data_IF_829460704449
#
_entry.id   IF_829460704449
#
_cell.length_a   1.000
_cell.length_b   1.000
_cell.length_c   1.000
_cell.angle_alpha   90.00
_cell.angle_beta   90.00
_cell.angle_gamma   90.00
#
_symmetry.space_group_name_H-M   'P 1'
#
loop_
_entity.id
_entity.type
_entity.pdbx_description
1 polymer ?
#
# COMPACT_ATOMS: atom_id res chain seq x y z
N UNK A 1 6.86 16.08 8.84
CA UNK A 1 5.44 14.59 9.39
C UNK A 1 5.23 14.35 10.44
N UNK A 2 3.92 14.25 10.75
CA UNK A 2 2.94 13.72 11.46
C UNK A 2 3.07 12.42 12.23
N UNK A 3 3.87 12.35 13.88
CA UNK A 3 4.41 11.04 14.59
C UNK A 3 3.73 10.73 15.47
N UNK A 4 2.72 9.16 15.38
CA UNK A 4 2.13 8.99 16.06
C UNK A 4 2.66 8.21 17.37
N UNK A 5 2.71 8.56 18.34
CA UNK A 5 3.43 8.12 19.49
C UNK A 5 2.51 7.28 20.54
N UNK A 6 2.86 5.56 19.96
CA UNK A 6 2.08 5.16 21.59
C UNK A 6 3.08 4.57 22.25
N UNK A 7 3.45 5.16 23.73
CA UNK A 7 4.42 4.69 24.51
C UNK A 7 3.61 4.92 25.89
N UNK A 8 3.35 4.12 26.77
CA UNK A 8 2.74 3.49 27.84
C UNK A 8 2.98 4.59 29.17
N UNK A 9 4.69 4.51 29.41
CA UNK A 9 5.54 5.64 30.10
C UNK A 9 5.18 7.10 29.76
N UNK A 10 4.70 7.48 30.24
CA UNK A 10 4.55 9.12 30.50
C UNK A 10 5.61 10.11 30.50
N UNK A 11 6.50 9.87 30.76
CA UNK A 11 7.83 10.30 31.05
C UNK A 11 8.85 10.07 29.64
N UNK A 12 8.65 9.34 29.26
CA UNK A 12 9.13 8.72 28.11
C UNK A 12 8.50 9.06 27.27
N UNK A 13 6.88 8.68 26.71
CA UNK A 13 6.37 9.65 25.53
C UNK A 13 6.27 10.97 26.03
N UNK A 14 6.53 11.89 26.82
CA UNK A 14 6.44 13.53 26.84
C UNK A 14 8.41 13.57 26.22
N UNK A 15 8.84 12.67 26.69
CA UNK A 15 10.57 12.97 26.30
C UNK A 15 10.42 12.85 24.66
N UNK A 16 9.96 11.74 24.05
CA UNK A 16 10.26 11.54 22.81
C UNK A 16 9.09 12.90 21.94
N UNK A 17 7.91 12.60 22.74
CA UNK A 17 6.98 14.05 21.48
C UNK A 17 8.04 15.50 21.76
N UNK A 18 8.96 15.93 23.20
CA UNK A 18 9.77 16.97 23.09
C UNK A 18 10.93 16.62 21.63
N UNK A 19 11.53 15.51 21.58
CA UNK A 19 12.48 15.08 20.43
C UNK A 19 12.13 15.40 19.19
N UNK A 20 10.82 14.44 19.01
CA UNK A 20 10.25 14.62 17.56
C UNK A 20 10.11 16.55 17.48
N UNK A 21 9.65 16.89 17.87
CA UNK A 21 9.52 18.67 17.95
C UNK A 21 10.38 19.53 17.55
N UNK A 22 11.92 18.95 18.29
CA UNK A 22 13.24 19.48 18.22
C UNK A 22 13.50 19.37 16.28
N UNK A 23 13.03 17.81 16.35
CA UNK A 23 13.74 17.51 14.88
C UNK A 23 12.47 18.09 13.34
N UNK A 24 11.88 18.99 14.48
CA UNK A 24 10.64 19.50 13.43
C UNK A 24 9.70 18.53 12.60
N UNK A 25 9.21 17.69 13.51
CA UNK A 25 8.16 16.69 13.39
C UNK A 25 6.83 17.24 14.21
N UNK A 26 5.10 16.96 13.92
CA UNK A 26 4.45 17.12 14.64
C UNK A 26 4.50 15.38 15.51
N UNK A 27 4.38 15.42 16.87
CA UNK A 27 4.13 14.56 17.55
C UNK A 27 2.57 14.16 17.89
N UNK A 28 1.37 13.02 17.60
CA UNK A 28 0.25 12.92 17.57
C UNK A 28 0.23 11.96 18.73
N UNK A 29 -0.70 12.29 20.15
CA UNK A 29 -0.78 11.81 21.19
C UNK A 29 0.25 12.27 22.19
N UNK A 30 0.54 11.47 23.40
CA UNK A 30 0.73 10.02 23.09
C UNK A 30 -0.45 9.52 23.55
N UNK A 31 -0.08 7.85 22.78
CA UNK A 31 -1.57 6.78 23.55
C UNK A 31 -0.86 5.85 24.18
N UNK A 32 -1.07 5.79 25.35
CA UNK A 32 -1.07 4.98 26.81
C UNK A 32 -1.08 3.76 26.35
N UNK A 33 -1.99 2.72 24.80
CA UNK A 33 -1.80 1.85 24.60
C UNK A 33 -1.55 1.15 22.91
N UNK A 34 -1.96 0.24 22.81
CA UNK A 34 -2.35 -0.03 21.61
C UNK A 34 -3.90 0.09 20.75
N UNK A 35 -4.72 0.06 22.04
CA UNK A 35 -5.81 0.20 21.14
C UNK A 35 -5.95 2.01 20.90
N UNK A 36 -5.59 2.55 21.80
CA UNK A 36 -6.03 4.29 21.85
C UNK A 36 -4.71 4.68 20.61
N UNK A 37 -4.04 3.79 20.13
CA UNK A 37 -2.97 4.10 19.43
C UNK A 37 -3.72 3.48 18.09
N UNK A 38 -4.26 2.65 17.55
CA UNK A 38 -5.20 2.71 16.33
C UNK A 38 -6.46 3.31 16.58
N UNK A 39 -6.96 3.79 17.22
CA UNK A 39 -7.89 5.01 17.19
C UNK A 39 -8.05 6.16 16.58
N UNK A 40 -6.73 6.25 17.37
CA UNK A 40 -5.56 8.05 17.26
C UNK A 40 -5.15 7.72 15.48
N UNK A 41 -4.63 6.43 14.93
CA UNK A 41 -4.25 6.50 14.13
C UNK A 41 -5.52 6.68 12.85
N UNK A 42 -6.67 6.24 13.18
CA UNK A 42 -8.07 6.09 12.32
C UNK A 42 -8.33 7.34 12.20
N UNK A 43 -8.17 8.03 13.13
CA UNK A 43 -8.67 9.66 13.56
C UNK A 43 -8.14 10.72 12.55
N UNK A 44 -6.39 10.68 12.40
CA UNK A 44 -5.35 11.69 12.31
C UNK A 44 -4.88 11.34 11.28
N UNK A 45 -4.66 9.73 10.87
CA UNK A 45 -4.07 9.58 9.41
C UNK A 45 -2.33 10.10 9.59
N UNK A 46 -1.68 9.79 10.55
CA UNK A 46 -0.46 9.86 10.61
C UNK A 46 0.10 9.32 9.47
N UNK A 47 1.77 9.79 9.63
CA UNK A 47 2.65 9.75 8.45
C UNK A 47 3.25 8.80 8.78
N UNK A 48 3.68 8.78 10.09
CA UNK A 48 4.67 7.09 10.82
C UNK A 48 4.12 7.54 12.42
N UNK A 49 4.42 5.82 12.30
CA UNK A 49 3.83 4.78 13.52
C UNK A 49 5.30 5.01 14.20
N UNK A 50 5.54 5.79 16.08
CA UNK A 50 6.65 5.57 16.77
C UNK A 50 6.00 4.66 17.89
N UNK A 51 6.18 3.31 17.85
CA UNK A 51 5.40 2.49 18.77
C UNK A 51 6.39 1.70 19.92
N UNK A 52 6.25 1.94 21.15
CA UNK A 52 6.77 0.99 21.88
C UNK A 52 5.92 -0.30 21.62
N UNK A 53 6.71 -1.63 21.52
CA UNK A 53 6.60 -2.66 21.86
C UNK A 53 5.57 -3.22 22.51
N UNK A 54 6.03 -3.07 23.65
CA UNK A 54 5.44 -3.71 25.23
C UNK A 54 3.98 -2.01 25.76
N UNK A 55 3.24 -2.61 25.47
CA UNK A 55 2.24 -1.73 25.39
C UNK A 55 1.10 -3.03 26.17
N UNK A 56 0.27 -2.41 27.61
CA UNK A 56 -0.96 -3.08 28.23
C UNK A 56 -2.02 -2.50 26.97
N UNK A 57 -3.05 -3.61 27.04
CA UNK A 57 -4.25 -4.38 26.22
C UNK A 57 -3.85 -5.19 25.09
N UNK A 58 -3.24 -4.17 24.15
CA UNK A 58 -2.90 -4.30 22.63
C UNK A 58 -1.46 -4.16 22.56
N UNK A 59 -0.15 -4.96 21.58
CA UNK A 59 1.16 -4.22 21.86
C UNK A 59 1.46 -3.78 20.47
N UNK A 60 2.66 -2.96 20.39
CA UNK A 60 2.31 -1.95 19.52
C UNK A 60 2.46 -2.61 18.10
N UNK A 61 3.09 -4.10 17.89
CA UNK A 61 3.56 -5.07 16.70
C UNK A 61 1.98 -5.24 16.37
N UNK A 62 0.94 -5.76 17.11
CA UNK A 62 -0.01 -6.20 17.34
C UNK A 62 -1.36 -5.06 16.65
N UNK A 63 -0.80 -3.60 16.99
CA UNK A 63 -1.51 -2.29 16.60
C UNK A 63 -1.51 -1.94 15.31
N UNK A 64 0.26 -2.27 15.10
CA UNK A 64 0.80 -1.56 13.59
C UNK A 64 0.03 -2.90 12.41
N UNK A 65 0.10 -4.25 12.95
CA UNK A 65 -0.61 -5.72 12.01
C UNK A 65 -2.62 -4.80 11.78
N UNK A 66 -2.83 -4.78 12.94
CA UNK A 66 -4.54 -4.41 12.41
C UNK A 66 -4.45 -2.77 11.70
N UNK A 67 -4.06 -1.66 11.94
CA UNK A 67 -3.52 -1.18 10.74
C UNK A 67 -3.46 -1.17 9.43
N UNK A 68 -2.58 -2.03 9.39
CA UNK A 68 -1.79 -2.59 7.92
C UNK A 68 -3.03 -3.43 7.55
N UNK A 69 -3.66 -3.73 8.08
CA UNK A 69 -5.04 -5.30 8.04
C UNK A 69 -6.44 -4.04 7.20
N UNK A 70 -6.50 -2.25 7.96
CA UNK A 70 -7.25 -1.86 7.95
C UNK A 70 -6.93 -0.76 6.45
N UNK A 71 -6.03 -0.90 5.90
CA UNK A 71 -5.47 0.07 4.75
C UNK A 71 -4.37 1.16 5.45
N UNK A 72 -4.42 1.45 6.78
CA UNK A 72 -3.73 2.53 7.26
C UNK A 72 -2.10 2.55 7.80
N UNK A 73 -1.73 1.37 6.45
CA UNK A 73 -0.40 0.98 6.95
C UNK A 73 0.47 2.19 6.65
N UNK A 74 1.76 2.35 7.88
CA UNK A 74 2.50 3.65 7.66
C UNK A 74 4.51 2.59 8.04
N UNK A 75 5.24 3.58 7.92
CA UNK A 75 6.14 2.89 8.25
C UNK A 75 6.52 3.11 9.81
N UNK A 76 6.92 2.20 10.53
CA UNK A 76 6.78 1.67 11.89
C UNK A 76 8.16 1.99 12.38
N UNK A 77 8.34 2.86 13.33
CA UNK A 77 10.16 2.73 14.04
C UNK A 77 9.52 1.97 15.60
N UNK A 78 9.79 0.62 15.54
CA UNK A 78 9.47 0.30 17.04
C UNK A 78 10.54 0.56 17.92
N UNK A 79 10.11 0.65 19.36
CA UNK A 79 11.14 0.92 20.29
C UNK A 79 10.57 -0.67 21.62
N UNK A 80 11.88 -0.68 21.73
CA UNK A 80 12.12 -1.96 22.95
C UNK A 80 13.24 -1.50 24.56
N UNK A 81 11.98 -2.23 24.83
CA UNK A 81 13.08 -1.26 26.38
C UNK A 81 14.32 -3.03 26.37
N UNK A 82 13.87 -4.37 25.42
CA UNK A 82 14.73 -5.11 25.89
C UNK A 82 15.49 -5.61 24.15
N UNK A 83 16.93 -6.12 24.97
CA UNK A 83 17.79 -6.31 23.39
C UNK A 83 17.30 -7.55 23.56
N UNK A 84 16.10 -7.83 23.03
CA UNK A 84 15.87 -9.80 22.20
C UNK A 84 16.14 -10.28 20.59
N UNK A 85 16.66 -10.94 20.51
CA UNK A 85 16.95 -11.44 19.01
C UNK A 85 15.52 -11.94 18.57
N UNK A 86 14.90 -12.86 19.43
CA UNK A 86 13.82 -12.90 19.00
C UNK A 86 12.42 -12.17 18.49
N UNK A 87 12.42 -11.26 18.97
CA UNK A 87 11.76 -10.10 18.13
C UNK A 87 11.91 -9.60 17.23
N UNK A 88 13.17 -9.59 16.34
CA UNK A 88 13.61 -9.36 14.79
C UNK A 88 13.20 -10.29 13.84
N UNK A 89 12.26 -11.58 14.49
CA UNK A 89 12.37 -12.58 13.61
C UNK A 89 10.61 -11.79 13.27
N UNK A 90 9.91 -11.64 14.49
CA UNK A 90 8.37 -11.04 14.67
C UNK A 90 8.09 -9.82 14.04
N UNK A 91 9.41 -9.11 14.12
CA UNK A 91 9.51 -7.73 13.36
C UNK A 91 9.47 -7.78 11.77
N UNK A 92 10.01 -8.78 11.13
CA UNK A 92 9.97 -8.92 10.01
C UNK A 92 8.49 -9.31 9.42
N UNK A 93 7.95 -10.38 9.87
CA UNK A 93 6.97 -10.37 9.58
C UNK A 93 5.56 -9.50 9.59
N UNK A 94 6.01 -8.47 10.69
CA UNK A 94 4.73 -7.11 10.77
C UNK A 94 5.44 -5.95 9.90
N UNK A 95 6.54 -5.98 9.10
CA UNK A 95 6.72 -5.30 8.90
C UNK A 95 7.07 -3.59 9.29
N UNK A 96 8.14 -3.62 9.89
CA UNK A 96 8.94 -2.68 11.18
C UNK A 96 10.13 -2.26 10.00
N UNK A 97 9.72 -0.79 10.03
CA UNK A 97 10.94 -0.40 9.00
C UNK A 97 12.05 0.30 9.72
N UNK A 98 12.14 0.27 10.88
CA UNK A 98 13.18 0.44 11.93
C UNK A 98 13.55 -0.14 13.56
N UNK A 99 14.25 -0.29 14.23
CA UNK A 99 14.06 -0.57 15.82
C UNK A 99 14.92 0.19 16.57
N UNK A 100 14.56 0.91 17.64
CA UNK A 100 14.83 1.76 18.94
C UNK A 100 14.94 1.26 20.20
N UNK A 101 16.26 0.56 20.84
CA UNK A 101 16.60 0.51 21.93
C UNK A 101 16.34 1.36 23.02
N UNK A 102 15.87 1.38 24.15
CA UNK A 102 15.83 2.32 25.28
C UNK A 102 17.70 2.54 26.00
N UNK A 103 18.03 3.67 26.03
CA UNK A 103 17.19 4.80 26.41
C UNK A 103 17.55 5.44 24.42
N UNK A 104 17.07 6.36 24.54
CA UNK A 104 16.85 6.61 22.75
C UNK A 104 17.43 7.65 22.66
N UNK A 105 18.06 8.02 22.04
CA UNK A 105 18.95 8.93 21.49
C UNK A 105 18.70 10.00 20.42
N UNK A 106 18.70 10.70 19.86
CA UNK A 106 18.27 12.02 19.08
C UNK A 106 19.03 11.50 17.72
N UNK A 107 20.22 11.41 17.44
CA UNK A 107 20.29 11.09 16.64
C UNK A 107 20.21 10.13 16.00
N UNK A 108 19.85 8.45 16.95
CA UNK A 108 19.07 7.42 16.44
C UNK A 108 18.09 7.51 16.25
N UNK A 109 16.71 8.74 16.80
CA UNK A 109 15.29 8.85 16.86
C UNK A 109 15.66 9.62 15.18
N UNK A 110 16.33 10.38 15.00
CA UNK A 110 16.64 11.19 13.62
C UNK A 110 16.90 10.23 12.15
N UNK A 111 17.70 9.72 12.58
CA UNK A 111 18.09 8.21 11.67
C UNK A 111 17.38 7.35 11.41
N UNK A 112 16.34 6.72 12.43
CA UNK A 112 15.34 5.91 12.16
C UNK A 112 14.82 6.17 11.48
N UNK A 113 13.73 7.83 11.66
CA UNK A 113 12.46 8.09 10.97
C UNK A 113 12.48 7.82 9.66
N UNK A 114 14.27 8.71 8.98
CA UNK A 114 14.49 9.02 7.59
C UNK A 114 14.46 7.70 7.26
N UNK A 115 15.19 6.75 7.75
CA UNK A 115 15.15 5.27 6.77
C UNK A 115 13.71 4.57 6.61
N UNK A 116 13.19 5.11 7.84
CA UNK A 116 11.69 4.10 7.78
C UNK A 116 10.91 5.10 7.17
N UNK A 117 10.56 6.30 6.69
CA UNK A 117 10.38 6.66 5.24
C UNK A 117 10.68 6.76 4.35
N UNK A 118 12.04 6.59 3.78
CA UNK A 118 12.64 6.36 2.94
C UNK A 118 12.06 4.91 2.11
N UNK A 119 12.38 4.45 3.33
CA UNK A 119 12.00 2.52 2.61
C UNK A 119 10.33 2.51 2.39
N UNK A 120 9.75 3.77 2.96
CA UNK A 120 7.96 3.12 2.33
C UNK A 120 8.05 4.01 1.35
N UNK A 121 8.85 5.18 1.13
CA UNK A 121 8.97 5.44 -0.53
C UNK A 121 9.00 4.64 -1.63
N UNK A 122 10.23 3.89 -0.80
CA UNK A 122 10.93 3.22 -2.23
C UNK A 122 9.75 2.13 -2.69
N UNK A 123 9.05 1.48 -1.53
CA UNK A 123 7.97 0.59 -1.83
C UNK A 123 6.84 0.73 -2.29
N UNK A 124 6.32 1.96 -1.87
CA UNK A 124 5.44 2.90 -2.60
C UNK A 124 5.12 3.40 -4.29
N UNK A 125 6.45 3.62 -4.38
CA UNK A 125 7.14 3.41 -5.64
C UNK A 125 7.47 2.48 -6.55
N UNK A 126 8.00 1.17 -5.59
CA UNK A 126 7.86 0.13 -6.49
C UNK A 126 6.54 -0.74 -6.82
N UNK A 127 5.69 -0.17 -5.58
CA UNK A 127 4.06 -0.78 -5.73
C UNK A 127 3.65 -0.38 -6.68
N UNK A 128 3.81 0.71 -7.34
CA UNK A 128 3.38 1.49 -8.53
C UNK A 128 3.65 0.99 -9.72
N UNK A 129 5.01 1.11 -9.74
CA UNK A 129 5.39 0.60 -11.20
C UNK A 129 5.07 -1.00 -11.27
N UNK A 130 4.73 -1.63 -10.26
CA UNK A 130 4.59 -3.32 -10.71
C UNK A 130 2.82 -3.20 -11.07
N UNK A 131 2.19 -2.22 -10.75
CA UNK A 131 0.80 -2.29 -10.59
C UNK A 131 0.35 -1.51 -12.22
N UNK A 132 1.27 -0.49 -12.39
CA UNK A 132 1.33 0.08 -13.77
C UNK A 132 1.62 -1.14 -14.96
N UNK A 133 2.92 -1.77 -14.79
CA UNK A 133 3.11 -2.77 -15.68
C UNK A 133 2.39 -4.17 -16.07
N UNK A 134 1.57 -4.32 -14.65
CA UNK A 134 0.24 -5.56 -15.00
C UNK A 134 -0.66 -4.74 -16.01
N UNK A 135 -0.94 -3.36 -15.14
CA UNK A 135 -1.99 -2.76 -16.24
C UNK A 135 -1.88 -2.62 -17.63
N UNK A 136 -0.52 -2.61 -17.95
CA UNK A 136 -0.51 -2.81 -19.48
C UNK A 136 -0.22 -3.82 -20.30
N UNK A 137 -0.04 -5.44 -19.15
CA UNK A 137 0.30 -6.55 -19.56
C UNK A 137 -1.38 -6.69 -19.92
N UNK A 138 -2.31 -5.79 -18.89
CA UNK A 138 -3.73 -6.44 -19.22
C UNK A 138 -4.13 -5.92 -20.36
N UNK A 139 -3.90 -4.47 -20.44
CA UNK A 139 -4.60 -3.60 -21.90
C UNK A 139 -3.73 -4.26 -23.09
N UNK A 140 -2.86 -4.95 -23.32
CA UNK A 140 -2.51 -5.46 -23.90
C UNK A 140 -2.84 -7.20 -24.65
N UNK A 141 -3.23 -7.72 -23.67
CA UNK A 141 -4.43 -9.00 -23.74
C UNK A 141 -5.76 -8.76 -24.38
N UNK A 142 -6.01 -7.32 -23.83
CA UNK A 142 -7.40 -7.25 -24.24
C UNK A 142 -7.29 -7.06 -25.26
N UNK A 143 -6.44 -6.12 -26.40
CA UNK A 143 -5.81 -5.74 -27.70
C UNK A 143 -5.90 -6.72 -28.73
N UNK A 144 -4.99 -8.12 -28.12
CA UNK A 144 -5.04 -9.29 -29.04
C UNK A 144 -6.31 -9.98 -29.15
N UNK A 145 -6.77 -10.23 -27.77
CA UNK A 145 -8.11 -10.71 -27.83
C UNK A 145 -9.33 -10.02 -28.86
N UNK A 146 -9.43 -8.47 -28.64
CA UNK A 146 -10.00 -7.95 -29.54
C UNK A 146 -9.63 -8.38 -31.19
N UNK A 147 -8.51 -8.30 -31.28
CA UNK A 147 -7.94 -8.29 -32.86
C UNK A 147 -8.70 -9.81 -33.27
N UNK A 148 -8.04 -10.96 -32.28
CA UNK A 148 -8.66 -12.30 -32.50
C UNK A 148 -10.73 -12.04 -32.96
N UNK A 149 -11.33 -11.82 -31.91
CA UNK A 149 -12.53 -11.53 -32.37
C UNK A 149 -12.88 -10.55 -33.47
N UNK A 150 -11.92 -9.78 -34.58
CA UNK A 150 -12.19 -8.79 -35.16
C UNK A 150 -11.87 -9.79 -36.70
N UNK A 151 -10.92 -10.75 -36.63
CA UNK A 151 -10.21 -11.27 -37.43
C UNK A 151 -11.27 -12.85 -38.10
N UNK A 152 -11.75 -13.40 -36.56
CA UNK A 152 -13.04 -14.12 -36.61
C UNK A 152 -14.20 -13.89 -37.06
N UNK A 153 -14.82 -12.60 -36.87
CA UNK A 153 -16.49 -12.20 -37.04
C UNK A 153 -15.80 -11.30 -38.90
N UNK A 154 -15.43 -10.97 -39.39
CA UNK A 154 -15.15 -10.43 -40.03
C UNK A 154 -13.97 -10.63 -41.24
N UNK A 155 -13.64 -11.96 -41.03
CA UNK A 155 -12.58 -11.91 -41.90
C UNK A 155 -10.85 -11.22 -41.99
N UNK A 156 -11.01 -10.29 -40.95
CA UNK A 156 -9.67 -9.04 -40.78
C UNK A 156 -8.48 -10.30 -41.17
N UNK A 157 -7.53 -9.47 -41.57
CA UNK A 157 -6.47 -9.94 -41.83
C UNK A 157 -5.84 -9.33 -40.07
N UNK A 158 -4.86 -9.99 -39.54
CA UNK A 158 -4.31 -9.08 -38.10
C UNK A 158 -3.86 -7.63 -37.95
N UNK A 159 -3.26 -7.40 -39.32
CA UNK A 159 -2.70 -5.73 -38.92
C UNK A 159 -3.92 -4.55 -39.60
N UNK A 160 -5.18 -5.38 -40.62
CA UNK A 160 -6.49 -4.84 -40.70
C UNK A 160 -7.29 -4.14 -38.91
N UNK A 161 -7.44 -5.80 -38.44
CA UNK A 161 -8.00 -5.63 -37.21
C UNK A 161 -7.08 -4.71 -36.11
N UNK A 162 -5.78 -4.64 -35.79
CA UNK A 162 -5.21 -3.30 -35.11
C UNK A 162 -5.64 -2.24 -35.95
N UNK A 163 -5.35 -2.10 -37.18
CA UNK A 163 -5.32 -0.72 -37.65
C UNK A 163 -7.10 -0.13 -37.39
N UNK A 164 -8.19 -1.24 -37.67
CA UNK A 164 -9.39 -0.88 -36.97
C UNK A 164 -9.50 -0.41 -35.34
N UNK A 165 -8.84 -0.90 -34.64
CA UNK A 165 -8.55 -0.70 -33.28
C UNK A 165 -8.35 0.45 -33.27
N UNK A 166 -7.32 0.92 -33.50
CA UNK A 166 -6.55 2.35 -33.41
C UNK A 166 -6.92 3.46 -34.05
N UNK A 167 -7.50 3.14 -35.25
CA UNK A 167 -8.76 4.02 -36.32
C UNK A 167 -9.68 4.60 -35.28
N UNK A 168 -10.70 3.33 -34.39
CA UNK A 168 -12.06 3.88 -33.30
C UNK A 168 -11.40 4.80 -32.26
N UNK A 169 -10.22 3.95 -31.33
CA UNK A 169 -9.52 4.80 -30.51
C UNK A 169 -9.44 5.90 -31.05
N UNK A 170 -9.04 6.23 -31.71
CA UNK A 170 -8.26 8.10 -32.41
C UNK A 170 -9.49 8.40 -32.80
N UNK A 171 -10.69 8.26 -33.25
CA UNK A 171 -11.98 9.09 -33.65
C UNK A 171 -12.64 9.34 -32.28
N UNK A 172 -12.57 8.53 -31.78
CA UNK A 172 -13.31 8.52 -30.13
C UNK A 172 -12.80 8.89 -29.06
N UNK A 173 -11.51 9.52 -29.17
CA UNK A 173 -10.34 9.37 -28.22
C UNK A 173 -10.47 8.65 -26.80
N UNK A 174 -10.63 7.20 -27.07
CA UNK A 174 -10.53 6.45 -26.15
C UNK A 174 -9.00 5.80 -26.51
N UNK A 175 -9.11 4.78 -25.10
CA UNK A 175 -7.29 3.99 -25.60
C UNK A 175 -8.21 2.96 -26.10
N UNK A 176 -6.86 2.05 -26.67
CA UNK A 176 -6.71 0.90 -27.48
C UNK A 176 -7.51 0.07 -26.72
N UNK A 177 -7.28 -0.30 -25.32
CA UNK A 177 -7.75 -1.42 -24.66
C UNK A 177 -9.06 -0.68 -24.36
N UNK A 178 -9.78 0.23 -24.13
CA UNK A 178 -11.38 0.49 -23.59
C UNK A 178 -12.41 0.22 -24.98
N UNK A 179 -11.37 0.42 -25.94
CA UNK A 179 -12.33 -0.01 -27.56
C UNK A 179 -11.73 -1.58 -27.68
N UNK A 180 -11.00 -2.28 -27.16
CA UNK A 180 -10.78 -3.78 -27.21
C UNK A 180 -11.91 -4.39 -26.43
N UNK A 181 -11.93 -3.53 -24.90
CA UNK A 181 -12.93 -4.21 -24.05
C UNK A 181 -14.31 -4.18 -24.81
N UNK A 182 -14.61 -2.77 -25.23
CA UNK A 182 -16.09 -2.97 -26.26
C UNK A 182 -16.39 -3.77 -27.46
N UNK A 183 -14.99 -3.91 -27.84
CA UNK A 183 -15.24 -5.11 -29.34
C UNK A 183 -15.44 -6.28 -28.60
N UNK A 184 -14.84 -6.84 -27.63
CA UNK A 184 -15.14 -8.41 -26.99
C UNK A 184 -16.53 -8.33 -26.24
N UNK A 185 -17.04 -7.33 -25.44
CA UNK A 185 -18.55 -7.31 -25.14
C UNK A 185 -19.73 -7.72 -25.84
N UNK A 186 -19.46 -7.17 -27.35
CA UNK A 186 -20.10 -6.96 -28.36
C UNK A 186 -20.39 -8.18 -28.76
N UNK A 187 -19.38 -9.21 -28.78
CA UNK A 187 -18.86 -10.38 -29.12
C UNK A 187 -19.80 -11.35 -28.63
N UNK A 188 -20.00 -11.49 -27.07
CA UNK A 188 -20.56 -12.12 -25.78
C UNK A 188 -22.02 -12.09 -25.85
N UNK A 189 -22.67 -10.62 -26.23
CA UNK A 189 -24.07 -10.40 -26.41
C UNK A 189 -24.43 -10.83 -27.91
N UNK A 190 -23.69 -11.05 -28.98
CA UNK A 190 -24.29 -12.12 -30.01
C UNK A 190 -24.08 -12.78 -30.23
N UNK A 191 -23.59 -13.77 -28.65
CA UNK A 191 -23.03 -15.22 -28.59
C UNK A 191 -24.35 -15.92 -28.65
N UNK A 192 -24.85 -17.22 -29.20
CA UNK A 192 -26.16 -17.29 -28.54
C UNK A 192 -25.93 -18.15 -27.07
N UNK A 193 -26.61 -18.26 -26.16
CA UNK A 193 -26.45 -18.94 -24.55
C UNK A 193 -26.08 -20.63 -24.63
N UNK A 194 -24.82 -20.87 -24.30
CA UNK A 194 -24.67 -22.45 -24.72
C UNK A 194 -25.95 -22.89 -23.49
N UNK A 195 -25.43 -24.25 -24.05
CA UNK A 195 -26.77 -25.23 -23.50
C UNK A 195 -26.95 -25.09 -21.88
N UNK A 196 -25.50 -25.42 -21.53
CA UNK A 196 -24.58 -25.55 -20.03
C UNK A 196 -25.92 -24.24 -18.94
N UNK A 197 -26.44 -23.39 -19.79
CA UNK A 197 -26.72 -22.32 -18.77
C UNK A 197 -28.72 -22.55 -18.37
N UNK A 198 -28.73 -23.55 -18.89
CA UNK A 198 -30.57 -24.02 -18.78
C UNK A 198 -30.59 -25.27 -17.74
N UNK A 199 -30.00 -25.70 -17.31
CA UNK A 199 -30.09 -26.23 -15.83
C UNK A 199 -30.05 -25.69 -14.63
#
# INVERSE_FOLDING_TARGET
MRVLIAEDNPVIAMGLAARLRALGHQPLGPAPDGQQAVALARAERPDLYLFDIDMPRLDGLAAAALLAGEGLRRPIVAITGVDDPTLVDRSIATGVSAYLTKPIDDRELDAAIRLASQRQHELEALEAEAAQAREALADRKLVEHAKGVLIDALGLSEPEAFRRIQRTARQRNLRLADVARQIIDQRELLTPPTREDAR
#
